data_IF_039192883976
#
_entry.id   IF_039192883976
#
_cell.length_a   1.000
_cell.length_b   1.000
_cell.length_c   1.000
_cell.angle_alpha   90.00
_cell.angle_beta   90.00
_cell.angle_gamma   90.00
#
_symmetry.space_group_name_H-M   'P 1'
#
loop_
_entity.id
_entity.type
_entity.pdbx_description
1 polymer ?
#
# COMPACT_ATOMS: atom_id res chain seq x y z
N UNK A 1 -19.43 -2.04 -7.01
CA UNK A 1 -18.60 -3.02 -7.22
C UNK A 1 -17.76 -3.22 -6.10
N UNK A 2 -17.43 -4.29 -5.89
CA UNK A 2 -16.39 -4.56 -4.64
C UNK A 2 -14.80 -4.65 -4.81
N UNK A 3 -14.52 -3.77 -5.26
CA UNK A 3 -12.75 -3.48 -4.99
C UNK A 3 -11.83 -4.21 -4.61
N UNK A 4 -12.51 -4.65 -3.57
CA UNK A 4 -11.93 -5.73 -2.68
C UNK A 4 -12.20 -7.17 -3.36
N UNK A 5 -12.91 -7.84 -4.10
CA UNK A 5 -13.14 -8.76 -4.95
C UNK A 5 -12.41 -8.76 -6.23
N UNK A 6 -11.97 -7.54 -6.93
CA UNK A 6 -11.37 -7.36 -8.09
C UNK A 6 -9.93 -7.52 -7.70
N UNK A 7 -9.28 -7.00 -6.40
CA UNK A 7 -7.86 -6.82 -6.02
C UNK A 7 -7.83 -8.07 -6.01
N UNK A 8 -8.96 -8.85 -5.07
CA UNK A 8 -8.71 -10.76 -4.92
C UNK A 8 -8.07 -11.39 -6.09
N UNK A 9 -9.29 -10.81 -7.16
CA UNK A 9 -8.62 -11.70 -8.61
C UNK A 9 -6.94 -11.07 -9.16
N UNK A 10 -6.63 -10.37 -8.76
CA UNK A 10 -5.19 -9.89 -9.38
C UNK A 10 -4.63 -10.33 -8.63
N UNK A 11 -4.47 -9.85 -7.21
CA UNK A 11 -3.30 -10.42 -6.58
C UNK A 11 -3.25 -12.14 -6.78
N UNK A 12 -4.35 -13.12 -6.66
CA UNK A 12 -3.88 -14.64 -6.76
C UNK A 12 -3.38 -15.10 -8.09
N UNK A 13 -3.38 -14.11 -9.46
CA UNK A 13 -2.88 -14.33 -10.27
C UNK A 13 -1.38 -13.68 -10.33
N UNK A 14 -1.62 -12.67 -9.96
CA UNK A 14 -0.11 -11.74 -9.92
C UNK A 14 0.78 -11.64 -8.35
N UNK A 15 1.33 -12.70 -8.11
CA UNK A 15 1.48 -12.21 -6.53
C UNK A 15 3.57 -12.22 -6.98
N UNK A 16 3.63 -11.35 -7.22
CA UNK A 16 5.24 -10.73 -7.36
C UNK A 16 5.82 -10.04 -6.78
N UNK A 17 7.08 -10.23 -6.37
CA UNK A 17 7.75 -9.35 -5.73
C UNK A 17 8.19 -7.82 -6.43
N UNK A 18 7.74 -7.81 -7.76
CA UNK A 18 7.68 -6.25 -8.34
C UNK A 18 6.30 -5.63 -8.52
N UNK A 19 5.24 -6.36 -7.95
CA UNK A 19 4.07 -6.09 -8.59
C UNK A 19 4.00 -4.95 -7.68
N UNK A 20 2.69 -3.82 -7.72
CA UNK A 20 2.54 -2.44 -7.00
C UNK A 20 1.19 -2.35 -6.81
N UNK A 21 0.63 -1.60 -5.55
CA UNK A 21 -0.59 -1.86 -5.58
C UNK A 21 -0.61 -0.23 -4.83
N UNK A 22 -2.00 0.63 -5.41
CA UNK A 22 -2.19 1.79 -4.58
C UNK A 22 -3.23 1.96 -4.38
N UNK A 23 -3.66 2.61 -2.94
CA UNK A 23 -4.91 3.12 -2.64
C UNK A 23 -5.01 4.34 -2.59
N UNK A 24 -5.84 5.28 -3.66
CA UNK A 24 -5.83 6.79 -3.65
C UNK A 24 -6.72 7.22 -2.87
N UNK A 25 -7.51 6.29 -2.09
CA UNK A 25 -8.70 6.34 -1.55
C UNK A 25 -8.50 6.42 0.03
N UNK A 26 -7.39 5.85 1.21
CA UNK A 26 -7.78 5.10 2.20
C UNK A 26 -8.87 5.38 2.78
N UNK A 27 -9.34 4.41 3.56
CA UNK A 27 -10.04 4.98 4.54
C UNK A 27 -10.03 4.45 6.20
N UNK A 28 -10.35 2.72 6.61
CA UNK A 28 -9.77 2.49 7.58
C UNK A 28 -8.18 1.84 7.08
N UNK A 29 -7.61 1.66 6.14
CA UNK A 29 -6.73 0.70 5.84
C UNK A 29 -6.77 -0.40 5.40
N UNK A 30 -8.16 -0.84 4.98
CA UNK A 30 -8.33 -2.83 4.72
C UNK A 30 -7.92 -2.63 3.65
N UNK A 31 -8.24 -1.92 2.69
CA UNK A 31 -7.55 -2.40 1.31
C UNK A 31 -6.35 -2.54 1.50
N UNK A 32 -5.26 -1.89 1.94
CA UNK A 32 -4.22 -2.40 1.69
C UNK A 32 -3.16 -3.37 3.07
N UNK A 33 -4.12 -3.23 4.02
CA UNK A 33 -3.81 -4.64 4.53
C UNK A 33 -4.37 -6.37 4.56
N UNK A 34 -5.03 -6.22 3.65
CA UNK A 34 -5.89 -7.63 2.42
C UNK A 34 -4.88 -7.52 1.64
N UNK A 35 -3.79 -6.64 1.19
CA UNK A 35 -2.85 -7.02 0.34
C UNK A 35 -1.65 -7.08 1.15
N UNK A 36 -1.38 -6.58 1.65
CA UNK A 36 -0.60 -7.05 2.40
C UNK A 36 -0.30 -8.72 3.16
N UNK A 37 -1.12 -8.83 3.56
CA UNK A 37 -1.63 -10.26 4.06
C UNK A 37 -1.61 -11.07 2.77
N UNK A 38 -2.04 -11.10 1.75
CA UNK A 38 -2.02 -11.93 0.58
C UNK A 38 -0.31 -11.81 0.00
N UNK A 39 0.12 -10.56 -0.09
CA UNK A 39 1.58 -10.72 -0.21
C UNK A 39 2.34 -11.59 0.15
N UNK A 40 2.54 -11.47 1.80
CA UNK A 40 2.82 -12.16 2.62
C UNK A 40 3.07 -13.68 2.68
N UNK A 41 1.77 -14.12 2.32
CA UNK A 41 1.74 -15.76 1.95
C UNK A 41 1.99 -16.17 0.71
N UNK A 42 2.50 -14.97 -0.71
CA UNK A 42 2.17 -15.59 -1.74
C UNK A 42 4.32 -16.52 -1.70
N UNK A 43 3.71 -17.68 -2.47
CA UNK A 43 4.80 -18.54 -2.59
C UNK A 43 5.98 -17.81 -3.25
N UNK A 44 6.04 -16.84 -4.58
CA UNK A 44 6.63 -16.52 -4.78
C UNK A 44 7.56 -15.33 -4.17
N UNK A 45 6.81 -14.74 -3.03
CA UNK A 45 7.44 -13.86 -2.61
C UNK A 45 7.94 -14.60 -1.17
N UNK A 46 7.42 -15.45 -0.75
CA UNK A 46 8.40 -16.28 0.43
C UNK A 46 9.80 -17.22 0.00
N UNK A 47 9.71 -17.01 -1.78
CA UNK A 47 10.94 -17.67 -2.16
C UNK A 47 11.82 -16.30 -2.15
N UNK A 48 11.50 -15.02 -2.56
CA UNK A 48 11.91 -14.08 -2.90
C UNK A 48 12.89 -13.46 -1.49
N UNK A 49 12.56 -13.64 -0.77
CA UNK A 49 12.34 -12.99 0.77
C UNK A 49 11.51 -13.98 1.98
N UNK A 50 12.55 -14.94 2.06
CA UNK A 50 12.49 -16.35 3.20
C UNK A 50 12.11 -15.40 4.62
N UNK A 51 13.19 -13.97 4.87
CA UNK A 51 12.71 -14.01 6.17
C UNK A 51 11.83 -12.85 5.98
N UNK A 52 10.46 -13.22 7.06
CA UNK A 52 9.55 -12.60 7.25
C UNK A 52 9.47 -10.97 7.62
N UNK A 53 10.50 -10.77 8.33
CA UNK A 53 10.57 -9.01 8.96
C UNK A 53 11.21 -8.09 7.13
N UNK A 54 12.07 -9.11 6.30
CA UNK A 54 12.86 -8.75 5.17
C UNK A 54 11.72 -8.95 4.04
N UNK A 55 10.57 -9.17 3.87
CA UNK A 55 9.28 -9.92 3.46
C UNK A 55 8.61 -8.27 3.53
N UNK A 56 8.07 -8.31 5.12
CA UNK A 56 7.31 -7.01 5.19
C UNK A 56 7.82 -5.93 4.91
N UNK A 57 9.24 -5.88 5.16
CA UNK A 57 9.85 -4.23 4.69
C UNK A 57 9.93 -3.99 3.12
N UNK A 58 10.14 -4.99 2.40
CA UNK A 58 10.17 -5.06 1.08
C UNK A 58 8.67 -4.68 0.42
N UNK A 59 7.59 -5.24 0.87
CA UNK A 59 5.96 -5.16 0.79
C UNK A 59 5.95 -3.25 1.13
N UNK A 60 6.27 -3.05 2.21
CA UNK A 60 5.70 -1.69 2.44
C UNK A 60 6.45 -0.55 1.94
N UNK A 61 8.04 -0.74 1.64
CA UNK A 61 8.76 0.31 0.66
C UNK A 61 8.68 0.19 -0.79
N UNK A 62 8.34 -0.77 -1.48
CA UNK A 62 8.22 -0.92 -2.79
C UNK A 62 6.76 -1.55 -3.30
N UNK A 63 6.11 -2.10 -2.71
CA UNK A 63 4.72 -2.66 -3.16
C UNK A 63 3.30 -1.67 -2.77
N UNK A 64 3.49 -1.38 -1.69
CA UNK A 64 1.88 -1.07 -1.31
C UNK A 64 2.04 0.62 -0.90
N UNK A 65 1.15 1.57 -1.61
CA UNK A 65 0.84 2.76 -1.51
C UNK A 65 -0.41 3.18 -1.60
N UNK A 66 -0.34 4.13 -0.49
CA UNK A 66 -1.76 4.70 0.29
C UNK A 66 -1.51 6.41 0.02
N UNK A 67 -3.09 7.08 -0.37
CA UNK A 67 -3.52 8.30 0.12
C UNK A 67 -4.37 8.57 0.96
N UNK A 68 -4.36 9.14 1.97
CA UNK A 68 -5.49 9.25 3.03
C UNK A 68 -6.35 11.17 3.04
N UNK A 69 -7.36 11.17 2.86
CA UNK A 69 -7.84 12.30 2.17
C UNK A 69 -7.71 13.13 3.01
N UNK A 70 -7.72 13.07 4.42
CA UNK A 70 -7.34 13.78 5.81
C UNK A 70 -6.50 13.37 6.58
N UNK A 71 -5.93 14.24 7.33
CA UNK A 71 -5.03 13.84 8.80
C UNK A 71 -5.49 12.54 9.72
N UNK A 72 -6.84 12.85 9.89
CA UNK A 72 -7.62 11.96 10.66
C UNK A 72 -7.42 10.25 9.96
N UNK A 73 -7.85 10.66 9.00
CA UNK A 73 -7.93 9.03 8.42
C UNK A 73 -6.66 8.55 8.07
N UNK A 74 -5.67 9.35 7.39
CA UNK A 74 -4.23 9.22 7.41
C UNK A 74 -3.83 8.66 8.63
N UNK A 75 -3.99 8.88 10.03
CA UNK A 75 -3.22 8.30 10.95
C UNK A 75 -4.46 7.24 11.06
N UNK A 76 -5.46 6.98 11.23
CA UNK A 76 -6.12 6.02 11.93
C UNK A 76 -5.53 4.97 10.78
N UNK A 77 -5.67 4.86 9.42
CA UNK A 77 -5.25 3.99 8.64
C UNK A 77 -4.01 3.49 8.54
N UNK A 78 -3.10 4.32 8.78
CA UNK A 78 -1.81 3.73 8.98
C UNK A 78 -1.41 3.07 10.20
N UNK A 79 -2.21 3.41 11.48
CA UNK A 79 -2.27 2.79 12.88
C UNK A 79 -3.24 1.47 12.48
N UNK A 80 -3.76 1.12 11.42
CA UNK A 80 -4.32 0.32 11.35
C UNK A 80 -3.46 -1.02 11.06
N UNK A 81 -2.78 -0.26 9.56
CA UNK A 81 -2.17 -1.16 8.69
C UNK A 81 -0.54 -1.67 9.76
N UNK A 82 0.02 -0.85 10.15
CA UNK A 82 1.53 -0.56 10.62
C UNK A 82 0.99 -1.06 12.54
N UNK A 83 0.08 -0.99 13.24
CA UNK A 83 -0.16 -0.81 14.48
C UNK A 83 0.76 -2.28 14.76
N UNK A 84 0.36 -3.58 13.75
CA UNK A 84 0.78 -4.65 14.62
C UNK A 84 2.94 -5.01 14.37
N UNK A 85 2.80 -4.01 14.19
CA UNK A 85 4.55 -4.18 13.89
C UNK A 85 5.12 -3.35 15.08
N UNK A 86 6.44 -4.63 15.54
CA UNK A 86 6.79 -4.41 16.53
C UNK A 86 8.18 -2.72 16.22
N UNK A 87 8.30 -2.54 15.01
CA UNK A 87 9.25 -1.45 14.41
C UNK A 87 8.58 -0.94 13.80
N UNK A 88 7.34 -0.84 13.69
CA UNK A 88 6.68 0.62 13.10
C UNK A 88 7.27 2.06 12.52
N UNK A 89 7.71 2.02 13.81
CA UNK A 89 8.52 3.50 13.35
C UNK A 89 9.85 3.35 12.71
N UNK A 90 10.38 2.45 12.84
CA UNK A 90 11.74 1.94 11.23
C UNK A 90 11.08 2.00 9.56
N UNK A 91 10.18 1.39 10.01
CA UNK A 91 9.31 0.92 8.37
C UNK A 91 9.28 1.83 8.16
N UNK A 92 10.56 1.76 6.82
CA UNK A 92 9.94 2.89 5.47
C UNK A 92 8.72 2.63 4.79
N UNK A 93 7.37 3.46 4.49
CA UNK A 93 6.28 3.05 3.73
C UNK A 93 5.99 4.32 2.99
N UNK A 94 4.91 3.83 1.75
CA UNK A 94 4.70 5.03 1.20
C UNK A 94 2.91 5.23 1.38
N UNK A 95 2.64 5.53 2.80
CA UNK A 95 1.17 6.61 2.97
C UNK A 95 1.35 7.43 2.95
N UNK A 96 0.71 8.46 2.35
CA UNK A 96 0.95 9.94 2.72
C UNK A 96 -1.04 10.48 2.59
N UNK A 97 -0.47 11.90 3.27
CA UNK A 97 -1.96 12.60 3.74
C UNK A 97 -2.00 13.33 2.84
N UNK A 98 -2.81 13.07 1.25
CA UNK A 98 -3.10 14.05 0.63
C UNK A 98 -4.70 13.74 -0.05
N UNK A 99 -5.14 14.48 -0.40
CA UNK A 99 -6.52 14.29 -1.20
C UNK A 99 -6.73 14.49 -2.57
N UNK A 100 -6.58 12.96 -2.78
CA UNK A 100 -6.55 12.94 -4.31
C UNK A 100 -7.41 13.59 -5.08
N UNK A 101 -8.60 13.18 -4.68
CA UNK A 101 -9.86 13.47 -5.35
C UNK A 101 -10.00 15.09 -6.01
N UNK A 102 -9.70 16.01 -4.79
CA UNK A 102 -9.12 17.42 -5.26
C UNK A 102 -8.33 17.49 -6.17
N UNK A 103 -7.01 17.17 -5.70
CA UNK A 103 -5.89 16.93 -6.53
C UNK A 103 -5.96 16.42 -7.99
N UNK A 104 -6.76 15.56 -8.05
CA UNK A 104 -7.20 14.95 -9.38
C UNK A 104 -7.92 15.77 -10.49
N UNK A 105 -8.56 16.96 -9.62
CA UNK A 105 -9.66 17.68 -10.36
C UNK A 105 -9.03 18.69 -10.70
N UNK A 106 -7.79 19.33 -10.44
CA UNK A 106 -7.02 20.46 -11.02
C UNK A 106 -6.10 19.98 -11.53
N UNK A 107 -5.03 18.74 -11.01
CA UNK A 107 -4.10 18.29 -12.14
C UNK A 107 -4.56 16.55 -12.38
N UNK A 108 -3.73 16.76 -13.42
CA UNK A 108 -3.58 14.58 -13.91
C UNK A 108 -3.33 14.29 -13.04
N UNK A 109 -3.73 13.13 -12.62
CA UNK A 109 -3.71 11.95 -11.84
C UNK A 109 -2.41 11.25 -12.14
N UNK A 110 -1.45 11.18 -13.03
CA UNK A 110 -0.77 10.71 -12.80
C UNK A 110 0.98 11.58 -12.63
N UNK A 111 0.41 13.04 -12.79
CA UNK A 111 1.07 13.97 -11.89
C UNK A 111 1.50 14.05 -10.65
N UNK A 112 0.14 13.51 -9.86
CA UNK A 112 -0.03 13.63 -8.38
C UNK A 112 1.40 12.01 -8.35
N UNK A 113 0.99 10.70 -8.63
CA UNK A 113 2.05 9.70 -8.72
C UNK A 113 3.65 10.25 -8.59
N UNK A 114 3.66 10.79 -9.38
CA UNK A 114 5.40 11.24 -10.03
C UNK A 114 5.97 12.47 -8.82
N UNK A 115 5.16 13.04 -8.44
CA UNK A 115 5.31 13.97 -7.52
C UNK A 115 5.55 13.50 -6.27
N UNK A 116 4.53 12.32 -5.89
CA UNK A 116 4.65 12.07 -4.81
C UNK A 116 5.77 10.63 -4.55
N UNK A 117 5.68 10.46 -5.21
CA UNK A 117 6.49 8.71 -5.16
C UNK A 117 7.70 8.34 -6.55
N UNK A 118 7.45 9.52 -7.01
CA UNK A 118 8.18 9.70 -8.56
C UNK A 118 9.98 9.58 -8.50
N UNK A 119 10.50 9.54 -8.87
CA UNK A 119 12.37 9.77 -8.99
C UNK A 119 13.05 8.54 -7.97
N UNK A 120 12.11 7.88 -7.81
CA UNK A 120 12.76 7.26 -6.94
C UNK A 120 13.98 6.03 -7.43
#
# INVERSE_FOLDING_TARGET
>A
MNTIGYVNAIIIKRIVRNHTFIDLYMKSGLYITEIVKRLMKGEKMKKAFPNQKDRIKHIFANQVFGLAPTEIIYEIATNYILGFLEDKDSIKHNFRQVDALTYARDRKRDDLIDELFGNN
#
